data_IF_538709563755
#
_entry.id   IF_538709563755
#
_cell.length_a   1.000
_cell.length_b   1.000
_cell.length_c   1.000
_cell.angle_alpha   90.00
_cell.angle_beta   90.00
_cell.angle_gamma   90.00
#
_symmetry.space_group_name_H-M   'P 1'
#
loop_
_entity.id
_entity.type
_entity.pdbx_description
1 polymer ?
#
# COMPACT_ATOMS: atom_id res chain seq x y z
N UNK A 1 -33.21 16.53 34.69
CA UNK A 1 -32.22 15.87 34.03
C UNK A 1 -31.67 15.69 32.48
N UNK A 2 -31.66 16.73 31.79
CA UNK A 2 -31.77 16.60 30.42
C UNK A 2 -30.04 16.95 29.71
N UNK A 3 -29.36 17.41 30.49
CA UNK A 3 -28.01 17.72 29.97
C UNK A 3 -27.06 16.82 30.08
N UNK A 4 -27.26 15.63 30.71
CA UNK A 4 -26.42 14.49 30.51
C UNK A 4 -26.66 13.25 28.98
N UNK A 5 -27.60 13.40 28.35
CA UNK A 5 -28.52 13.11 27.32
C UNK A 5 -27.30 13.59 25.93
N UNK A 6 -27.72 15.21 26.43
CA UNK A 6 -27.05 16.23 24.96
C UNK A 6 -25.29 15.66 24.81
N UNK A 7 -25.09 15.75 26.02
CA UNK A 7 -23.29 15.80 25.88
C UNK A 7 -22.59 14.13 25.42
N UNK A 8 -23.40 13.25 25.67
CA UNK A 8 -23.01 12.08 24.89
C UNK A 8 -23.70 11.74 23.37
N UNK A 9 -24.71 12.06 22.81
CA UNK A 9 -25.09 12.49 22.12
C UNK A 9 -24.14 13.50 20.97
N UNK A 10 -23.65 14.53 21.14
CA UNK A 10 -22.82 15.24 21.01
C UNK A 10 -21.67 14.97 20.65
N UNK A 11 -20.75 13.95 21.56
CA UNK A 11 -19.61 13.15 21.62
C UNK A 11 -20.02 12.20 20.05
N UNK A 12 -20.99 10.98 20.41
CA UNK A 12 -21.16 10.13 19.37
C UNK A 12 -21.48 10.76 17.95
N UNK A 13 -21.79 11.97 17.93
CA UNK A 13 -21.90 12.80 16.54
C UNK A 13 -20.57 13.04 15.75
N UNK A 14 -19.61 13.45 17.07
CA UNK A 14 -17.97 14.55 16.75
C UNK A 14 -17.53 12.93 16.28
N UNK A 15 -17.58 11.30 16.18
CA UNK A 15 -17.25 10.39 15.62
C UNK A 15 -17.61 9.94 14.90
N UNK A 16 -18.78 9.74 14.42
CA UNK A 16 -19.71 8.99 13.50
C UNK A 16 -19.63 9.77 12.63
N UNK A 17 -20.04 11.05 12.48
CA UNK A 17 -19.74 11.75 11.22
C UNK A 17 -18.58 11.78 10.36
N UNK A 18 -17.80 11.70 10.71
CA UNK A 18 -16.66 12.06 10.22
C UNK A 18 -15.89 10.36 9.30
N UNK A 19 -16.36 9.46 10.37
CA UNK A 19 -16.05 7.60 9.95
C UNK A 19 -17.28 7.48 8.98
N UNK A 20 -18.61 8.04 8.99
CA UNK A 20 -19.83 8.09 8.48
C UNK A 20 -19.16 8.57 6.59
N UNK A 21 -18.86 9.90 6.81
CA UNK A 21 -18.32 10.45 5.65
C UNK A 21 -17.22 10.12 5.22
N UNK A 22 -16.13 9.07 5.80
CA UNK A 22 -14.99 8.51 5.07
C UNK A 22 -15.52 7.08 4.55
N UNK A 23 -16.74 6.72 5.37
CA UNK A 23 -16.91 5.31 4.82
C UNK A 23 -17.58 6.02 3.35
N UNK A 24 -18.89 6.68 3.31
CA UNK A 24 -19.06 6.99 2.59
C UNK A 24 -18.72 7.66 1.13
N UNK A 25 -17.31 8.33 1.13
CA UNK A 25 -16.14 8.67 0.41
C UNK A 25 -15.47 7.41 -0.26
N UNK A 26 -15.42 6.71 0.38
CA UNK A 26 -14.65 5.30 -0.36
C UNK A 26 -15.31 4.41 -0.84
N UNK A 27 -16.54 4.07 0.17
CA UNK A 27 -17.51 2.84 -0.21
C UNK A 27 -18.06 3.46 -2.04
N UNK A 28 -18.93 4.38 -1.55
CA UNK A 28 -19.45 4.95 -3.03
C UNK A 28 -18.39 4.29 -4.64
N UNK A 29 -17.31 4.91 -4.46
CA UNK A 29 -16.46 4.91 -6.06
C UNK A 29 -16.54 3.00 -5.87
N UNK A 30 -16.27 2.36 -4.94
CA UNK A 30 -15.62 1.52 -4.68
C UNK A 30 -17.14 0.30 -5.49
N UNK A 31 -17.80 0.68 -4.73
CA UNK A 31 -19.46 0.26 -4.86
C UNK A 31 -19.65 -0.06 -6.29
N UNK A 32 -19.11 1.07 -7.05
CA UNK A 32 -19.75 2.13 -8.94
C UNK A 32 -18.86 0.93 -9.90
N UNK A 33 -16.94 0.95 -9.18
CA UNK A 33 -16.50 0.04 -9.81
C UNK A 33 -16.99 -1.55 -10.03
N UNK A 34 -16.98 -1.82 -8.97
CA UNK A 34 -17.86 -3.84 -8.59
C UNK A 34 -18.79 -3.36 -8.86
N UNK A 35 -20.03 -2.63 -9.53
CA UNK A 35 -20.69 -2.64 -10.16
C UNK A 35 -20.57 -2.99 -11.75
N UNK A 36 -19.48 -2.03 -12.24
CA UNK A 36 -19.07 -2.04 -13.45
C UNK A 36 -18.71 -3.35 -13.78
N UNK A 37 -17.98 -4.38 -12.97
CA UNK A 37 -16.97 -5.52 -13.17
C UNK A 37 -18.23 -6.55 -12.96
N UNK A 38 -19.32 -6.36 -12.23
CA UNK A 38 -20.22 -7.42 -12.07
C UNK A 38 -21.55 -7.57 -12.43
N UNK A 39 -22.09 -6.47 -13.49
CA UNK A 39 -23.04 -6.13 -14.19
C UNK A 39 -23.10 -6.40 -15.52
N UNK A 40 -23.55 -6.72 -16.03
CA UNK A 40 -23.67 -6.77 -17.85
C UNK A 40 -25.12 -6.70 -18.30
N UNK A 41 -25.56 -5.81 -18.92
CA UNK A 41 -26.77 -5.43 -19.69
C UNK A 41 -27.67 -5.43 -18.70
N UNK A 42 -27.81 -5.22 -17.06
CA UNK A 42 -28.65 -4.97 -16.16
C UNK A 42 -28.84 -5.93 -15.56
N UNK A 43 -27.93 -7.23 -15.66
CA UNK A 43 -27.93 -8.52 -14.51
C UNK A 43 -26.86 -8.68 -13.84
N UNK A 44 -26.99 -8.99 -12.39
CA UNK A 44 -25.84 -9.53 -12.07
C UNK A 44 -24.85 -10.91 -12.70
N UNK A 45 -23.62 -10.75 -13.25
CA UNK A 45 -22.76 -11.63 -13.93
C UNK A 45 -21.86 -12.12 -13.51
N UNK A 46 -21.39 -13.08 -13.39
CA UNK A 46 -19.78 -13.04 -12.83
C UNK A 46 -18.81 -13.96 -14.27
N UNK A 47 -19.78 -13.89 -15.19
CA UNK A 47 -19.11 -14.40 -16.61
C UNK A 47 -17.42 -13.22 -16.71
N UNK A 48 -17.92 -12.54 -16.66
CA UNK A 48 -16.62 -11.34 -17.16
C UNK A 48 -15.63 -11.51 -15.98
N UNK A 49 -15.59 -11.63 -14.63
CA UNK A 49 -14.95 -12.44 -13.60
C UNK A 49 -14.11 -13.42 -13.79
N UNK A 50 -15.08 -14.76 -14.52
CA UNK A 50 -14.78 -15.68 -15.01
C UNK A 50 -13.69 -15.65 -16.28
N UNK A 51 -14.18 -14.63 -17.16
CA UNK A 51 -12.90 -14.80 -18.03
C UNK A 51 -12.08 -13.76 -17.83
N UNK A 52 -11.71 -12.61 -17.50
CA UNK A 52 -10.88 -12.01 -16.48
C UNK A 52 -9.88 -12.94 -16.23
N UNK A 53 -10.47 -14.20 -14.96
CA UNK A 53 -9.26 -15.17 -14.72
C UNK A 53 -9.07 -16.39 -15.05
N UNK A 54 -9.56 -16.36 -16.48
CA UNK A 54 -9.70 -17.05 -17.77
C UNK A 54 -8.22 -16.71 -18.68
N UNK A 55 -8.40 -15.64 -18.96
CA UNK A 55 -7.53 -14.67 -19.46
C UNK A 55 -5.49 -15.37 -19.25
N UNK A 56 -4.89 -15.84 -20.35
CA UNK A 56 -4.01 -16.23 -19.73
C UNK A 56 -2.59 -14.77 -19.31
N UNK A 57 -3.30 -13.96 -19.78
CA UNK A 57 -2.31 -12.39 -19.12
C UNK A 57 -2.47 -12.40 -18.06
N UNK A 58 -3.89 -11.74 -17.22
CA UNK A 58 -4.29 -11.55 -16.04
C UNK A 58 -3.63 -12.83 -15.36
N UNK A 59 -3.94 -14.13 -15.29
CA UNK A 59 -3.21 -15.18 -14.99
C UNK A 59 -1.52 -14.96 -14.33
N UNK A 60 -0.87 -14.78 -15.36
CA UNK A 60 0.28 -14.45 -15.76
C UNK A 60 0.74 -12.92 -14.94
N UNK A 61 0.03 -11.81 -14.62
CA UNK A 61 -0.10 -10.83 -14.03
C UNK A 61 -0.18 -10.83 -12.26
N UNK A 62 -0.72 -11.65 -12.05
CA UNK A 62 -2.03 -12.12 -10.60
C UNK A 62 -0.49 -12.83 -9.81
N UNK A 63 0.13 -13.71 -10.84
CA UNK A 63 1.18 -14.75 -10.58
C UNK A 63 2.64 -13.67 -9.91
N UNK A 64 2.69 -12.90 -10.92
CA UNK A 64 4.06 -12.50 -11.69
C UNK A 64 4.28 -11.15 -9.70
N UNK A 65 3.13 -10.52 -9.78
CA UNK A 65 2.86 -9.49 -9.12
C UNK A 65 2.44 -10.64 -7.12
N UNK A 66 2.28 -11.89 -7.47
CA UNK A 66 2.11 -12.00 -5.90
C UNK A 66 3.26 -12.79 -5.64
N UNK A 67 4.41 -13.52 -6.45
CA UNK A 67 5.60 -13.94 -6.53
C UNK A 67 6.67 -12.47 -5.70
N UNK A 68 6.26 -11.47 -6.98
CA UNK A 68 6.84 -10.01 -6.57
C UNK A 68 6.94 -9.77 -4.74
N UNK A 69 6.15 -9.48 -4.53
CA UNK A 69 5.03 -8.91 -3.52
C UNK A 69 5.59 -9.86 -2.30
N UNK A 70 5.16 -11.25 -2.45
CA UNK A 70 5.73 -12.47 -1.09
C UNK A 70 7.34 -12.05 -1.48
N UNK A 71 8.05 -12.09 -2.41
CA UNK A 71 9.77 -11.94 -2.27
C UNK A 71 9.95 -11.01 -1.56
N UNK A 72 9.87 -9.44 -2.13
CA UNK A 72 9.86 -8.64 -1.63
C UNK A 72 9.61 -7.88 0.07
N UNK A 73 8.37 -8.98 0.53
CA UNK A 73 7.97 -8.39 1.69
C UNK A 73 9.00 -9.29 2.66
N UNK A 74 9.17 -10.76 2.30
CA UNK A 74 10.15 -11.67 2.69
C UNK A 74 11.65 -10.86 2.85
N UNK A 75 12.07 -10.36 1.80
CA UNK A 75 13.20 -9.55 1.73
C UNK A 75 13.28 -8.45 2.25
N UNK A 76 12.51 -7.69 2.82
CA UNK A 76 12.04 -6.31 3.66
C UNK A 76 11.98 -7.02 4.96
N UNK A 77 11.35 -7.97 5.20
CA UNK A 77 11.49 -8.76 6.57
C UNK A 77 12.34 -9.05 7.13
N UNK A 78 13.45 -9.70 6.46
CA UNK A 78 14.58 -10.41 6.89
C UNK A 78 15.54 -9.51 7.49
N UNK A 79 15.51 -8.18 6.24
CA UNK A 79 16.57 -7.27 6.41
C UNK A 79 15.88 -5.91 7.83
N UNK A 80 14.35 -5.87 7.81
CA UNK A 80 14.08 -4.76 8.63
C UNK A 80 13.40 -5.25 9.74
N UNK A 81 13.70 -6.47 10.17
CA UNK A 81 13.28 -7.00 11.12
C UNK A 81 14.66 -6.90 12.40
N UNK A 82 15.60 -7.88 12.13
CA UNK A 82 16.82 -7.13 12.79
C UNK A 82 17.31 -5.45 12.86
N UNK A 83 17.44 -4.84 11.61
CA UNK A 83 17.76 -3.46 11.91
C UNK A 83 16.32 -2.92 12.77
N UNK A 84 15.42 -2.99 13.11
CA UNK A 84 14.30 -2.56 14.04
C UNK A 84 14.78 -2.62 15.44
N UNK A 85 14.72 -4.13 15.20
CA UNK A 85 14.77 -4.94 16.67
C UNK A 85 16.13 -4.14 17.03
N UNK A 86 17.52 -4.10 16.19
CA UNK A 86 18.46 -3.08 16.98
C UNK A 86 18.40 -1.61 17.32
N UNK A 87 17.49 -1.39 16.59
CA UNK A 87 17.62 0.44 16.79
C UNK A 87 16.62 1.00 17.85
N UNK A 88 15.33 -0.47 18.22
CA UNK A 88 14.68 -0.23 19.36
C UNK A 88 15.81 -0.91 20.49
N UNK A 89 16.34 -1.72 20.72
CA UNK A 89 17.35 -1.71 21.99
C UNK A 89 18.45 -1.51 22.35
N UNK A 90 19.18 -1.33 21.15
CA UNK A 90 20.25 -0.84 21.36
C UNK A 90 21.07 0.28 21.19
N UNK A 91 21.93 1.23 22.39
CA UNK A 91 22.25 2.24 21.40
C UNK A 91 24.02 2.03 21.58
N UNK A 92 24.18 3.12 19.88
CA UNK A 92 25.76 2.77 19.04
C UNK A 92 26.31 3.85 19.08
N UNK A 93 27.00 4.48 18.45
CA UNK A 93 27.55 5.62 17.29
C UNK A 93 27.66 5.01 15.97
N UNK A 94 26.41 6.31 15.38
CA UNK A 94 25.88 5.75 14.04
C UNK A 94 24.66 5.25 14.33
N UNK A 95 23.69 5.32 15.04
CA UNK A 95 22.49 4.87 15.11
C UNK A 95 21.73 6.06 14.46
N UNK A 96 21.56 6.70 14.38
CA UNK A 96 20.87 8.21 13.73
C UNK A 96 21.19 8.03 12.43
N UNK A 97 22.48 7.74 11.84
CA UNK A 97 22.57 7.71 10.21
C UNK A 97 21.70 6.39 9.81
N UNK A 98 21.94 5.46 10.69
CA UNK A 98 21.43 4.08 10.10
C UNK A 98 19.82 4.50 10.32
N UNK A 99 19.27 5.27 11.77
CA UNK A 99 17.88 5.66 11.54
C UNK A 99 17.53 6.70 10.27
N UNK A 100 18.39 7.40 9.93
CA UNK A 100 18.19 8.57 8.99
C UNK A 100 17.93 7.78 7.58
N UNK A 101 18.85 6.78 7.55
CA UNK A 101 18.75 5.95 5.80
C UNK A 101 17.55 5.41 6.13
N UNK A 102 17.19 4.55 6.96
CA UNK A 102 16.01 3.83 7.07
C UNK A 102 14.71 4.50 6.47
N UNK A 103 14.69 6.15 6.88
CA UNK A 103 13.59 6.83 7.09
C UNK A 103 13.84 7.65 5.43
N UNK A 104 14.70 7.77 4.88
CA UNK A 104 14.88 8.19 3.04
C UNK A 104 13.92 7.57 2.93
N UNK A 105 13.78 6.75 2.24
CA UNK A 105 12.47 5.91 0.81
C UNK A 105 11.08 6.42 1.48
N UNK A 106 10.56 6.63 2.35
CA UNK A 106 9.44 6.91 2.95
C UNK A 106 9.40 8.34 2.70
N UNK A 107 10.10 9.62 2.62
CA UNK A 107 10.25 11.31 2.28
C UNK A 107 10.50 11.28 1.00
N UNK A 108 10.88 9.96 0.14
CA UNK A 108 11.18 10.60 -1.26
C UNK A 108 9.87 10.56 -2.15
N UNK A 109 9.63 11.28 -3.12
CA UNK A 109 8.73 11.01 -4.11
C UNK A 109 8.90 9.62 -4.84
N UNK A 110 7.99 8.75 -5.13
CA UNK A 110 7.86 7.45 -5.78
C UNK A 110 8.85 7.42 -6.76
N UNK A 111 8.65 8.89 -7.84
CA UNK A 111 9.14 8.89 -8.87
C UNK A 111 10.71 9.12 -8.46
N UNK A 112 11.01 10.02 -7.66
CA UNK A 112 12.87 10.14 -7.61
C UNK A 112 13.38 8.60 -7.02
N UNK A 113 12.60 7.67 -6.53
CA UNK A 113 13.31 6.95 -6.00
C UNK A 113 13.26 6.25 -7.42
N UNK A 114 12.13 5.20 -8.33
CA UNK A 114 12.08 4.77 -9.58
C UNK A 114 13.26 5.64 -10.27
N UNK A 115 13.60 6.66 -10.66
CA UNK A 115 15.03 7.28 -10.86
C UNK A 115 16.00 7.08 -10.79
N UNK A 116 16.24 6.78 -9.17
CA UNK A 116 17.60 6.23 -8.38
C UNK A 116 17.78 5.00 -9.16
N UNK A 117 16.78 4.01 -8.66
CA UNK A 117 17.30 2.61 -9.40
C UNK A 117 17.63 2.88 -11.23
N UNK A 118 16.78 3.18 -11.80
CA UNK A 118 17.12 3.52 -13.26
C UNK A 118 18.81 4.31 -13.02
N UNK A 119 19.07 5.50 -12.35
CA UNK A 119 20.44 5.75 -12.51
C UNK A 119 21.63 4.81 -12.25
N UNK A 120 21.40 3.82 -11.67
CA UNK A 120 21.99 2.96 -10.79
C UNK A 120 22.14 1.50 -11.45
N UNK A 121 21.00 1.43 -11.49
CA UNK A 121 20.99 -0.42 -12.07
C UNK A 121 20.79 -0.28 -13.88
N UNK A 122 20.00 0.58 -14.09
CA UNK A 122 19.53 0.61 -15.26
C UNK A 122 20.78 0.55 -16.65
N UNK A 123 20.82 0.25 -17.96
CA UNK A 123 21.47 -0.06 -18.69
C UNK A 123 22.92 0.69 -18.69
N UNK A 124 22.98 1.55 -18.90
CA UNK A 124 23.79 2.93 -18.86
C UNK A 124 24.16 3.64 -17.13
N UNK A 125 23.82 2.67 -16.41
CA UNK A 125 23.58 3.33 -14.57
C UNK A 125 25.47 3.29 -14.08
N UNK A 126 25.43 3.38 -13.06
CA UNK A 126 26.44 3.86 -12.33
C UNK A 126 26.99 2.54 -12.30
N UNK A 127 26.30 1.31 -11.85
CA UNK A 127 26.78 0.23 -11.46
C UNK A 127 27.56 -0.71 -12.54
N UNK A 128 26.55 -0.45 -13.65
CA UNK A 128 26.77 -0.82 -14.87
C UNK A 128 28.20 -0.26 -15.82
N UNK A 129 29.08 1.15 -15.46
CA UNK A 129 29.66 1.55 -15.93
C UNK A 129 30.74 1.18 -15.02
N UNK A 130 31.03 0.56 -13.84
CA UNK A 130 31.63 0.54 -13.12
C UNK A 130 32.51 -0.74 -13.21
N UNK A 131 31.37 -2.11 -13.37
CA UNK A 131 31.79 -3.28 -14.14
C UNK A 131 32.35 -3.08 -16.10
#
# INVERSE_FOLDING_TARGET
>A
MDSLGKGKLAGTLLFVLPLAFLALVFFLPLWEVLGLGLREGGHFTLARFRELLSDPYVRYLLRFTTEQALISSALSFALGFPLGWLLARYRFRGREILRAATLVPFVLPPITVALGFVLFFGHSGYLNRAL
#
